data_IF_281399004807
#
_entry.id   IF_281399004807
#
_cell.length_a   1.000
_cell.length_b   1.000
_cell.length_c   1.000
_cell.angle_alpha   90.00
_cell.angle_beta   90.00
_cell.angle_gamma   90.00
#
_symmetry.space_group_name_H-M   'P 1'
#
loop_
_entity.id
_entity.type
_entity.pdbx_description
1 polymer ?
#
# COMPACT_ATOMS: atom_id res chain seq x y z
N UNK A 1 -13.65 2.88 4.93
CA UNK A 1 -14.85 2.49 5.56
C UNK A 1 -15.05 3.06 7.27
N UNK A 2 -16.32 3.15 7.85
CA UNK A 2 -15.88 2.53 9.27
C UNK A 2 -14.52 2.14 9.44
N UNK A 3 -14.11 1.65 10.72
CA UNK A 3 -13.47 0.69 11.10
C UNK A 3 -12.14 0.33 10.46
N UNK A 4 -11.88 1.43 9.15
CA UNK A 4 -10.29 0.54 8.32
C UNK A 4 -9.29 2.08 8.73
N UNK A 5 -8.44 1.37 8.99
CA UNK A 5 -7.00 2.77 9.15
C UNK A 5 -5.79 2.73 7.73
N UNK A 6 -5.77 3.71 7.81
CA UNK A 6 -4.43 3.92 6.72
C UNK A 6 -2.94 3.86 7.47
N UNK A 7 -1.99 3.03 7.17
CA UNK A 7 -0.83 3.15 7.46
C UNK A 7 -0.20 4.11 6.99
N UNK A 8 0.99 4.69 7.59
CA UNK A 8 2.02 5.57 7.10
C UNK A 8 2.73 5.03 5.68
N UNK A 9 2.47 6.56 4.96
CA UNK A 9 3.13 6.13 3.13
C UNK A 9 4.66 6.72 3.81
N UNK A 10 5.55 6.64 2.79
CA UNK A 10 6.78 7.03 2.89
C UNK A 10 6.98 8.35 2.39
N UNK A 11 5.98 9.12 2.21
CA UNK A 11 5.51 10.81 2.20
C UNK A 11 5.23 11.12 3.58
N UNK A 12 5.41 10.40 4.31
CA UNK A 12 5.06 10.81 5.83
C UNK A 12 3.97 10.67 6.58
N UNK A 13 2.89 10.78 4.77
CA UNK A 13 1.41 10.75 5.82
C UNK A 13 0.42 9.76 5.52
N UNK A 14 -0.73 9.75 6.32
CA UNK A 14 -1.48 8.36 6.54
C UNK A 14 -2.48 8.51 4.91
N UNK A 15 -2.17 8.86 4.32
CA UNK A 15 -3.08 8.96 3.35
C UNK A 15 -2.45 8.33 2.31
N UNK A 16 -3.13 8.37 0.75
CA UNK A 16 -3.11 8.32 -0.42
C UNK A 16 -1.98 9.26 -1.01
N UNK A 17 -0.45 9.21 -1.14
CA UNK A 17 0.30 10.01 -2.32
C UNK A 17 0.66 9.23 -3.54
N UNK A 18 0.07 10.47 -4.71
CA UNK A 18 -0.20 10.00 -6.09
C UNK A 18 1.28 10.16 -6.89
N UNK A 19 1.24 9.06 -7.58
CA UNK A 19 2.42 9.22 -8.66
C UNK A 19 3.30 10.51 -8.92
N UNK A 20 5.13 10.64 -9.03
CA UNK A 20 5.62 11.97 -9.11
C UNK A 20 7.07 11.47 -9.15
N UNK A 21 6.88 10.33 -10.51
CA UNK A 21 7.90 9.99 -11.04
C UNK A 21 9.36 10.98 -11.25
N UNK A 22 10.67 11.02 -11.11
CA UNK A 22 11.29 12.02 -11.99
C UNK A 22 11.05 12.09 -13.45
N UNK A 23 11.25 13.74 -13.67
CA UNK A 23 11.10 14.17 -14.94
C UNK A 23 11.89 13.48 -16.16
N UNK A 24 11.98 13.31 -17.08
CA UNK A 24 12.46 12.02 -17.99
C UNK A 24 13.18 11.04 -17.88
N UNK A 25 12.46 10.57 -16.72
CA UNK A 25 12.88 8.74 -16.09
C UNK A 25 11.63 8.07 -17.06
N UNK A 26 12.15 6.37 -16.93
CA UNK A 26 11.52 5.54 -17.55
C UNK A 26 10.11 6.05 -16.78
N UNK A 27 9.02 5.33 -17.46
CA UNK A 27 8.04 5.39 -16.66
C UNK A 27 7.64 4.42 -15.66
N UNK A 28 7.30 4.92 -14.54
CA UNK A 28 7.68 4.23 -12.94
C UNK A 28 5.86 3.40 -13.21
N UNK A 29 6.38 2.18 -11.97
CA UNK A 29 5.54 0.84 -12.14
C UNK A 29 4.71 0.90 -11.12
N UNK A 30 3.35 1.73 -10.55
CA UNK A 30 2.41 1.78 -9.54
C UNK A 30 1.51 0.39 -9.54
N UNK A 31 2.01 -0.54 -8.54
CA UNK A 31 1.25 -1.69 -8.06
C UNK A 31 0.34 -1.66 -7.18
N UNK A 32 -1.08 -1.54 -7.62
CA UNK A 32 -2.29 -1.49 -6.77
C UNK A 32 -2.88 -3.18 -6.33
N UNK A 33 -2.66 -3.13 -5.20
CA UNK A 33 -2.76 -4.66 -4.32
C UNK A 33 -3.75 -4.84 -3.68
N UNK A 34 -5.00 -5.48 -3.61
CA UNK A 34 -5.97 -6.09 -2.81
C UNK A 34 -5.29 -7.32 -2.12
N UNK A 35 -5.64 -7.36 -1.12
CA UNK A 35 -5.41 -8.53 -0.09
C UNK A 35 -6.65 -9.37 0.38
N UNK A 36 -6.91 -10.45 0.16
CA UNK A 36 -7.81 -11.29 1.02
C UNK A 36 -6.98 -11.92 2.49
N UNK A 37 -7.78 -11.88 3.71
CA UNK A 37 -6.86 -12.05 4.94
C UNK A 37 -7.62 -13.13 5.60
N UNK A 38 -6.85 -14.20 6.40
CA UNK A 38 -7.71 -14.60 7.18
C UNK A 38 -7.93 -14.74 8.54
N UNK A 39 -7.84 -13.01 8.54
CA UNK A 39 -8.03 -12.70 9.76
C UNK A 39 -9.12 -11.30 10.07
N UNK A 40 -9.90 -10.80 10.59
CA UNK A 40 -10.85 -9.96 10.74
C UNK A 40 -10.26 -8.73 10.43
N UNK A 41 -9.56 -8.21 11.82
CA UNK A 41 -8.46 -7.07 12.03
C UNK A 41 -6.83 -7.49 11.87
N UNK A 42 -6.28 -6.54 11.64
CA UNK A 42 -4.79 -6.28 11.96
C UNK A 42 -4.83 -5.76 13.29
N UNK A 43 -3.67 -5.68 14.04
CA UNK A 43 -3.41 -4.63 15.29
C UNK A 43 -2.36 -3.79 14.50
N UNK A 44 -2.87 -2.59 13.80
CA UNK A 44 -2.12 -1.93 13.10
C UNK A 44 -2.75 -0.33 13.41
N UNK A 45 -2.07 0.81 13.78
CA UNK A 45 -2.18 1.91 13.43
C UNK A 45 -1.86 2.79 12.55
N UNK A 46 -2.25 3.97 12.62
CA UNK A 46 -1.60 5.23 11.37
C UNK A 46 -0.37 5.21 11.48
N UNK A 47 0.58 4.86 12.12
CA UNK A 47 2.05 5.22 12.25
C UNK A 47 2.65 3.38 11.84
N UNK A 48 1.89 2.47 11.66
CA UNK A 48 2.67 1.78 11.14
C UNK A 48 2.89 1.92 9.44
N UNK A 49 4.69 1.38 9.37
CA UNK A 49 4.89 2.10 8.18
C UNK A 49 4.55 0.75 7.20
N UNK A 50 4.77 1.01 5.91
CA UNK A 50 4.59 0.36 4.65
C UNK A 50 5.07 -1.19 4.59
N UNK A 51 6.09 -1.53 5.53
CA UNK A 51 7.10 -2.55 5.92
C UNK A 51 6.42 -3.32 6.82
N UNK A 52 6.17 -2.45 7.51
CA UNK A 52 5.38 -3.18 8.99
C UNK A 52 3.71 -3.87 8.64
N UNK A 53 3.22 -3.33 7.65
CA UNK A 53 1.70 -3.34 7.00
C UNK A 53 2.09 -4.69 6.29
N UNK A 54 3.17 -4.50 5.34
CA UNK A 54 3.52 -5.71 4.37
C UNK A 54 3.52 -7.12 5.17
N UNK A 55 4.37 -6.89 6.59
CA UNK A 55 4.90 -7.77 6.90
C UNK A 55 3.39 -8.74 7.38
N UNK A 56 2.41 -7.92 8.00
CA UNK A 56 1.18 -8.37 8.79
C UNK A 56 0.09 -9.28 7.53
N UNK A 57 0.23 -8.55 6.45
CA UNK A 57 -0.31 -9.11 5.09
C UNK A 57 0.09 -10.03 4.56
N UNK A 58 1.47 -10.40 4.61
CA UNK A 58 2.02 -11.82 4.40
C UNK A 58 1.81 -12.42 5.24
N UNK A 59 1.94 -12.33 6.10
CA UNK A 59 1.57 -13.53 7.74
C UNK A 59 -0.09 -13.82 7.24
N UNK A 60 -1.30 -13.12 7.15
CA UNK A 60 -2.23 -13.08 7.37
C UNK A 60 -2.97 -13.53 5.60
N UNK A 61 -2.32 -13.58 4.68
CA UNK A 61 -3.02 -13.66 3.49
C UNK A 61 -3.37 -15.23 3.07
N UNK A 62 -4.36 -14.90 2.48
CA UNK A 62 -5.31 -15.98 1.77
C UNK A 62 -5.40 -16.04 0.31
N UNK A 63 -5.10 -14.01 -0.50
CA UNK A 63 -4.91 -14.17 -1.44
C UNK A 63 -4.36 -12.71 -2.06
N UNK A 64 -4.06 -12.54 -3.01
CA UNK A 64 -4.05 -11.13 -3.61
C UNK A 64 -4.21 -11.17 -5.23
N UNK A 65 -4.58 -9.80 -5.65
CA UNK A 65 -4.18 -9.48 -6.90
C UNK A 65 -3.85 -8.13 -7.35
N UNK A 66 -3.44 -8.08 -8.10
CA UNK A 66 -2.44 -6.73 -8.93
C UNK A 66 -2.77 -6.19 -9.59
N UNK A 67 -3.22 -4.95 -10.05
CA UNK A 67 -3.08 -3.59 -11.28
C UNK A 67 -1.77 -3.11 -10.96
N UNK A 68 -1.57 -3.33 -12.30
CA UNK A 68 -0.06 -2.44 -12.24
C UNK A 68 0.09 -1.35 -13.08
N UNK A 69 -0.31 -0.07 -12.79
CA UNK A 69 -0.44 1.30 -13.77
C UNK A 69 1.21 2.11 -14.02
N UNK A 70 1.30 2.47 -15.36
CA UNK A 70 2.17 3.32 -15.53
C UNK A 70 2.32 4.57 -15.28
N UNK A 71 3.07 5.56 -15.17
CA UNK A 71 3.29 6.88 -15.25
C UNK A 71 4.77 7.76 -15.61
N UNK A 72 5.01 8.71 -16.40
CA UNK A 72 6.18 8.99 -16.49
C UNK A 72 5.75 10.55 -16.47
N UNK A 73 6.79 11.44 -16.27
CA UNK A 73 6.76 13.02 -16.42
C UNK A 73 7.69 13.60 -17.26
#
# INVERSE_FOLDING_TARGET
PAGAVQGRTDFGQSEFGGACPPVGDKPHRYQFTVWALKVDKLALDNQASGALVGYMLNANALAKATITSTYGR
#
